data_IF_647511288029
#
_entry.id   IF_647511288029
#
_cell.length_a   1.000
_cell.length_b   1.000
_cell.length_c   1.000
_cell.angle_alpha   90.00
_cell.angle_beta   90.00
_cell.angle_gamma   90.00
#
_symmetry.space_group_name_H-M   'P 1'
#
loop_
_entity.id
_entity.type
_entity.pdbx_description
1 polymer ?
#
# COMPACT_ATOMS: atom_id res chain seq x y z
N UNK A 1 20.13 26.41 -2.91
CA UNK A 1 18.81 26.78 -3.08
C UNK A 1 18.45 26.58 -4.97
N UNK A 2 18.22 24.84 -5.44
CA UNK A 2 18.08 25.33 -7.26
C UNK A 2 16.89 25.57 -7.44
N UNK A 3 16.56 26.78 -7.89
CA UNK A 3 15.56 27.17 -9.04
C UNK A 3 15.40 26.58 -10.35
N UNK A 4 14.31 25.90 -10.50
CA UNK A 4 14.65 25.29 -11.47
C UNK A 4 13.54 26.78 -13.17
N UNK A 5 14.26 26.50 -13.68
CA UNK A 5 13.94 27.59 -15.02
C UNK A 5 12.43 27.26 -15.49
N UNK A 6 11.62 28.40 -16.05
CA UNK A 6 9.97 28.30 -16.29
C UNK A 6 9.90 27.08 -17.09
N UNK A 7 9.21 25.93 -16.78
CA UNK A 7 8.10 25.00 -17.76
C UNK A 7 7.18 25.90 -17.53
N UNK A 8 6.94 26.22 -18.68
CA UNK A 8 5.35 26.70 -18.93
C UNK A 8 3.99 26.32 -18.32
N UNK A 9 3.67 27.29 -17.43
CA UNK A 9 2.01 27.00 -16.74
C UNK A 9 2.01 26.41 -15.45
N UNK A 10 3.14 25.92 -15.00
CA UNK A 10 3.26 24.54 -13.89
C UNK A 10 3.89 25.38 -12.59
N UNK A 11 3.13 25.31 -11.67
CA UNK A 11 3.71 25.48 -9.94
C UNK A 11 5.09 25.09 -10.10
N UNK A 12 6.45 26.03 -9.60
CA UNK A 12 7.53 25.73 -9.91
C UNK A 12 7.69 24.54 -8.96
N UNK A 13 8.29 23.26 -9.27
CA UNK A 13 8.15 22.12 -8.30
C UNK A 13 9.59 22.90 -7.18
N UNK A 14 9.62 22.64 -6.32
CA UNK A 14 10.68 23.03 -5.15
C UNK A 14 11.09 21.98 -5.29
N UNK A 15 12.82 21.61 -5.11
CA UNK A 15 13.52 20.90 -5.03
C UNK A 15 14.68 21.20 -3.95
N UNK A 16 14.55 20.04 -2.84
CA UNK A 16 15.54 20.16 -2.05
C UNK A 16 16.46 19.87 -2.06
N UNK A 17 17.40 19.65 -2.01
CA UNK A 17 18.55 19.05 -1.92
C UNK A 17 18.91 18.84 -0.04
N UNK A 18 19.16 17.16 -0.06
CA UNK A 18 19.63 17.10 1.33
C UNK A 18 21.18 16.08 1.25
N UNK A 19 22.33 16.38 1.79
CA UNK A 19 23.20 15.96 1.50
C UNK A 19 23.21 14.91 2.91
N UNK A 20 24.03 13.54 2.98
CA UNK A 20 24.45 12.59 3.95
C UNK A 20 24.93 13.18 5.39
N UNK A 21 25.54 14.18 4.88
CA UNK A 21 26.31 14.88 6.11
C UNK A 21 25.51 16.07 7.38
N UNK A 22 24.09 16.27 6.15
CA UNK A 22 23.09 17.41 7.07
C UNK A 22 22.41 16.46 8.21
N UNK A 23 22.27 17.20 9.47
CA UNK A 23 21.54 16.62 10.27
C UNK A 23 19.89 16.32 9.79
N UNK A 24 19.54 16.45 8.18
CA UNK A 24 17.92 16.46 8.05
C UNK A 24 18.09 15.26 6.86
N UNK A 25 19.23 14.68 6.78
CA UNK A 25 19.36 12.88 6.04
C UNK A 25 18.85 12.02 6.88
N UNK A 26 17.70 11.44 6.68
CA UNK A 26 16.76 10.51 7.43
C UNK A 26 18.27 9.16 8.19
N UNK A 27 18.10 9.14 9.35
CA UNK A 27 18.80 7.92 9.61
C UNK A 27 18.93 6.47 8.94
N UNK A 28 17.42 6.29 8.89
CA UNK A 28 17.34 5.13 8.13
C UNK A 28 18.00 4.63 6.98
N UNK A 29 18.11 5.89 6.18
CA UNK A 29 19.00 5.97 4.77
C UNK A 29 20.98 5.94 5.24
N UNK A 30 20.83 6.18 6.92
CA UNK A 30 22.64 6.07 6.45
C UNK A 30 22.92 4.76 6.95
N UNK A 31 21.92 4.22 7.43
CA UNK A 31 22.37 2.67 8.36
C UNK A 31 22.63 1.30 6.96
N UNK A 32 21.65 1.76 6.06
CA UNK A 32 21.72 0.75 5.02
C UNK A 32 22.77 -0.22 4.32
N UNK A 33 23.07 -0.75 3.49
CA UNK A 33 24.28 -0.62 2.85
C UNK A 33 24.25 0.14 1.35
N UNK A 34 25.39 0.42 1.63
CA UNK A 34 25.50 1.84 0.44
C UNK A 34 24.59 2.67 0.49
N UNK A 35 24.67 3.76 1.08
CA UNK A 35 23.90 4.47 2.23
C UNK A 35 24.52 5.75 0.59
N UNK A 36 23.08 6.04 0.40
CA UNK A 36 22.78 7.77 -0.98
C UNK A 36 23.37 8.74 -0.39
N UNK A 37 24.60 8.88 -1.64
CA UNK A 37 25.58 10.49 -0.75
C UNK A 37 24.45 11.74 -0.40
N UNK A 38 23.85 11.75 -0.70
CA UNK A 38 22.71 12.97 -0.92
C UNK A 38 21.55 12.26 -1.33
N UNK A 39 20.27 12.75 -1.49
CA UNK A 39 19.07 12.65 -1.88
C UNK A 39 18.22 14.28 -2.45
N UNK A 40 17.72 14.01 -3.37
CA UNK A 40 16.63 15.35 -4.00
C UNK A 40 15.29 14.80 -3.62
N UNK A 41 14.67 16.16 -2.94
CA UNK A 41 12.67 16.14 -2.40
C UNK A 41 12.31 16.61 -2.90
N UNK A 42 11.51 16.21 -3.07
CA UNK A 42 10.18 17.69 -3.48
C UNK A 42 8.53 16.98 -2.63
N UNK A 43 7.83 18.20 -1.73
CA UNK A 43 6.80 17.56 -1.18
C UNK A 43 7.18 17.86 0.46
N UNK A 44 6.65 17.01 1.25
CA UNK A 44 6.62 17.15 2.61
C UNK A 44 7.68 16.59 3.35
N UNK A 45 8.39 17.35 3.63
CA UNK A 45 9.68 16.47 3.99
C UNK A 45 9.69 15.94 5.71
N UNK A 46 8.68 16.73 6.21
CA UNK A 46 8.07 15.62 7.32
C UNK A 46 7.93 14.21 7.57
N UNK A 47 7.49 13.79 6.14
CA UNK A 47 7.09 12.42 5.46
C UNK A 47 8.95 11.37 5.33
N UNK A 48 10.10 12.30 6.25
CA UNK A 48 10.77 11.52 5.68
C UNK A 48 11.07 10.79 7.53
N UNK A 49 10.52 11.34 8.30
CA UNK A 49 10.65 10.65 9.62
C UNK A 49 9.34 10.20 10.38
N UNK A 50 8.44 10.48 9.75
CA UNK A 50 7.24 9.45 9.90
C UNK A 50 7.67 7.90 9.95
N UNK A 51 7.12 7.19 10.54
CA UNK A 51 6.52 5.67 10.43
C UNK A 51 5.66 5.59 9.21
N UNK A 52 5.97 4.76 7.97
CA UNK A 52 5.78 4.40 7.17
C UNK A 52 5.93 3.05 6.55
N UNK A 53 4.87 2.55 5.74
CA UNK A 53 5.18 1.01 5.29
C UNK A 53 5.52 0.95 3.67
N UNK A 54 6.52 0.18 3.22
CA UNK A 54 6.57 0.11 1.65
C UNK A 54 6.02 -1.10 1.39
N UNK A 55 5.11 -0.76 -0.24
CA UNK A 55 4.85 -1.70 -0.94
C UNK A 55 5.09 -1.70 -1.99
N UNK A 56 5.32 -3.13 -2.47
CA UNK A 56 5.95 -3.24 -3.73
C UNK A 56 5.41 -4.45 -4.68
N UNK A 57 5.40 -4.45 -5.72
CA UNK A 57 5.31 -5.83 -6.38
C UNK A 57 5.76 -5.66 -8.05
N UNK A 58 4.96 -6.52 -8.90
CA UNK A 58 4.95 -6.67 -10.06
C UNK A 58 4.29 -5.65 -10.95
N UNK A 59 5.51 -5.35 -11.87
CA UNK A 59 4.60 -4.31 -13.01
C UNK A 59 3.71 -5.16 -14.16
N UNK A 60 3.49 -6.41 -14.20
CA UNK A 60 2.55 -7.19 -14.62
C UNK A 60 2.21 -7.83 -13.61
N UNK A 61 0.54 -7.45 -13.48
CA UNK A 61 -0.21 -7.96 -12.62
C UNK A 61 -1.36 -8.50 -12.94
N UNK A 62 -1.91 -9.47 -11.91
CA UNK A 62 -3.37 -10.22 -11.74
C UNK A 62 -4.55 -8.70 -11.51
N UNK A 63 -5.77 -9.57 -11.71
CA UNK A 63 -7.15 -8.55 -11.14
C UNK A 63 -6.28 -8.64 -9.26
N UNK A 64 -6.50 -10.04 -9.16
CA UNK A 64 -5.95 -9.79 -7.64
C UNK A 64 -5.26 -8.79 -6.94
N UNK A 65 -3.73 -8.97 -7.10
CA UNK A 65 -2.92 -8.42 -7.08
C UNK A 65 -3.47 -6.71 -7.14
N UNK A 66 -3.96 -5.99 -8.03
CA UNK A 66 -4.33 -4.94 -7.74
C UNK A 66 -5.37 -5.05 -7.26
N UNK A 67 -6.09 -5.59 -6.97
CA UNK A 67 -7.29 -5.18 -5.60
C UNK A 67 -6.53 -5.43 -4.48
N UNK A 68 -5.63 -6.11 -3.95
CA UNK A 68 -5.01 -6.10 -2.67
C UNK A 68 -4.35 -5.18 -2.48
N UNK A 69 -3.49 -4.71 -3.60
CA UNK A 69 -2.59 -3.34 -3.56
C UNK A 69 -3.07 -2.40 -3.41
N UNK A 70 -4.53 -2.07 -3.80
CA UNK A 70 -5.56 -0.57 -3.73
C UNK A 70 -5.91 -0.95 -2.26
N UNK A 71 -6.33 -1.89 -1.89
CA UNK A 71 -6.93 -2.37 -0.70
C UNK A 71 -5.79 -2.46 0.80
N UNK A 72 -5.07 -2.96 0.51
CA UNK A 72 -3.44 -2.47 1.88
C UNK A 72 -3.23 -0.95 1.61
N UNK A 73 -3.28 0.31 0.39
CA UNK A 73 -2.83 1.64 0.32
C UNK A 73 -3.68 2.29 0.94
N UNK A 74 -5.21 2.16 0.59
CA UNK A 74 -6.74 2.35 1.27
C UNK A 74 -6.42 2.47 2.89
N UNK A 75 -6.18 1.23 3.04
CA UNK A 75 -6.22 0.95 4.81
C UNK A 75 -5.27 1.68 5.46
N UNK A 76 -3.97 1.25 5.07
CA UNK A 76 -3.32 2.23 5.60
C UNK A 76 -3.17 4.00 5.39
N UNK A 77 -3.85 4.13 4.23
CA UNK A 77 -4.19 5.38 3.73
C UNK A 77 -5.03 6.52 5.09
N UNK A 78 -6.00 5.26 5.46
CA UNK A 78 -7.20 6.05 6.34
C UNK A 78 -6.33 5.60 7.69
N UNK A 79 -5.27 5.20 8.22
CA UNK A 79 -4.48 4.70 9.26
C UNK A 79 -3.38 6.05 9.26
N UNK A 80 -3.45 7.04 8.23
CA UNK A 80 -2.55 7.92 8.40
C UNK A 80 -0.79 7.57 8.59
N UNK A 81 -1.04 6.37 7.88
CA UNK A 81 0.55 5.62 7.82
C UNK A 81 1.12 5.94 6.17
N UNK A 82 1.83 6.77 5.79
CA UNK A 82 2.58 6.74 4.33
C UNK A 82 3.51 5.32 3.87
N UNK A 83 2.59 5.73 2.42
CA UNK A 83 2.93 4.33 1.48
C UNK A 83 4.25 5.01 0.91
N UNK A 84 5.42 3.93 1.16
CA UNK A 84 6.70 3.88 0.08
C UNK A 84 6.48 2.85 -0.87
N UNK A 85 6.72 3.76 -2.20
CA UNK A 85 6.74 2.55 -3.23
C UNK A 85 7.92 3.30 -4.32
N UNK A 86 7.67 2.74 -5.50
CA UNK A 86 8.16 2.29 -6.35
C UNK A 86 7.77 3.87 -7.73
N UNK A 87 6.50 4.40 -7.33
CA UNK A 87 5.73 4.96 -8.35
C UNK A 87 6.10 3.93 -10.12
N UNK A 88 6.39 3.04 -9.95
CA UNK A 88 6.35 2.20 -11.38
C UNK A 88 4.81 1.56 -11.81
N UNK A 89 4.71 1.33 -13.00
CA UNK A 89 3.54 0.90 -13.35
C UNK A 89 3.21 -0.58 -12.70
N UNK A 90 1.85 -0.72 -12.33
CA UNK A 90 1.48 -1.73 -11.16
C UNK A 90 1.37 -1.72 -10.10
N UNK A 91 1.61 -2.73 -9.22
CA UNK A 91 1.27 -2.69 -7.96
C UNK A 91 1.95 -1.31 -7.37
N UNK A 92 2.91 -1.08 -7.49
CA UNK A 92 3.31 0.33 -7.04
C UNK A 92 2.30 1.17 -6.95
N UNK A 93 1.41 1.28 -8.07
CA UNK A 93 1.01 2.52 -8.63
C UNK A 93 -0.55 2.38 -7.86
N UNK A 94 -0.46 1.08 -8.38
CA UNK A 94 -2.32 0.66 -7.03
C UNK A 94 -2.19 0.79 -5.27
N UNK A 95 -1.07 0.71 -4.51
CA UNK A 95 -0.65 0.89 -3.53
C UNK A 95 -1.25 2.46 -3.28
N UNK A 96 -0.31 3.28 -4.20
CA UNK A 96 -0.23 4.71 -4.26
C UNK A 96 -1.86 5.04 -4.43
N UNK A 97 -2.64 4.39 -5.22
CA UNK A 97 -3.83 4.81 -5.96
C UNK A 97 -4.99 4.38 -4.25
N UNK A 98 -4.81 3.92 -3.99
CA UNK A 98 -5.39 3.41 -2.70
C UNK A 98 -5.18 4.18 -1.84
N UNK A 99 -4.15 4.55 -1.60
CA UNK A 99 -3.66 6.08 -0.11
C UNK A 99 -4.54 7.30 -0.75
N UNK A 100 -3.88 7.48 -1.68
CA UNK A 100 -4.48 8.61 -2.11
C UNK A 100 -6.39 8.61 -1.96
N UNK A 101 -7.05 7.23 -2.64
CA UNK A 101 -8.40 7.41 -2.26
C UNK A 101 -9.01 7.77 -0.72
N UNK A 102 -7.96 7.12 -0.10
CA UNK A 102 -8.43 7.62 1.39
C UNK A 102 -7.89 8.83 2.38
N UNK A 103 -7.36 9.51 1.15
CA UNK A 103 -7.00 11.06 1.74
C UNK A 103 -5.59 11.15 2.47
N UNK A 104 -5.08 9.46 2.35
CA UNK A 104 -3.66 9.28 3.05
C UNK A 104 -2.34 10.40 1.93
N UNK A 105 -1.05 10.08 2.44
CA UNK A 105 0.10 10.51 1.94
C UNK A 105 0.89 9.48 0.96
N UNK A 106 2.13 9.93 0.15
CA UNK A 106 2.54 9.02 -0.54
C UNK A 106 3.81 9.28 -0.19
N UNK A 107 5.23 8.01 -0.22
CA UNK A 107 6.40 8.65 -0.65
C UNK A 107 6.86 7.94 -1.83
N UNK A 108 6.99 8.50 -3.06
CA UNK A 108 7.71 8.40 -4.17
C UNK A 108 9.01 8.14 -4.18
N UNK A 109 9.66 6.75 -4.49
CA UNK A 109 11.37 7.17 -4.58
C UNK A 109 11.25 7.20 -6.27
N UNK A 110 12.03 7.75 -7.01
CA UNK A 110 12.75 7.51 -8.01
C UNK A 110 14.13 6.86 -8.54
N UNK A 111 13.94 6.25 -9.57
CA UNK A 111 14.72 6.10 -11.02
C UNK A 111 15.66 6.48 -11.59
N UNK A 112 15.24 8.27 -11.10
CA UNK A 112 15.37 9.21 -12.42
C UNK A 112 15.46 10.42 -11.48
N UNK A 113 16.10 11.87 -11.69
CA UNK A 113 16.04 12.88 -10.99
C UNK A 113 14.25 13.22 -11.46
N UNK A 114 14.36 14.71 -10.52
CA UNK A 114 12.63 15.09 -10.09
C UNK A 114 12.47 15.67 -11.35
N UNK A 115 13.18 16.32 -11.73
CA UNK A 115 12.58 16.84 -13.26
C UNK A 115 12.23 16.18 -14.56
N UNK A 116 12.75 14.74 -14.46
CA UNK A 116 12.84 13.84 -15.07
C UNK A 116 12.19 12.43 -14.37
N UNK A 117 10.85 12.84 -14.11
CA UNK A 117 9.63 11.74 -12.94
C UNK A 117 10.01 10.54 -13.87
N UNK A 118 9.72 9.50 -13.93
CA UNK A 118 9.75 8.53 -14.77
C UNK A 118 9.26 7.25 -13.93
N UNK A 119 8.32 6.31 -14.64
CA UNK A 119 7.66 6.61 -15.93
C UNK A 119 6.45 7.97 -16.21
N UNK A 120 6.69 8.07 -17.21
CA UNK A 120 5.72 9.41 -17.86
C UNK A 120 4.08 8.97 -17.84
N UNK A 121 3.90 7.56 -17.62
CA UNK A 121 2.36 7.51 -17.38
C UNK A 121 2.01 7.52 -16.23
N UNK A 122 2.85 7.60 -14.55
CA UNK A 122 2.28 7.81 -13.70
C UNK A 122 2.74 9.42 -12.80
N UNK A 123 2.70 10.10 -14.22
CA UNK A 123 3.20 11.61 -13.64
C UNK A 123 1.93 12.61 -13.14
N UNK A 124 0.76 11.54 -13.10
CA UNK A 124 -0.24 12.64 -12.93
C UNK A 124 -0.61 11.93 -11.47
N UNK A 125 -0.50 11.13 -11.01
CA UNK A 125 -0.42 9.88 -9.59
C UNK A 125 0.51 10.64 -8.80
N UNK A 126 1.98 11.04 -8.98
CA UNK A 126 3.15 11.86 -8.79
C UNK A 126 2.55 13.27 -8.38
N UNK A 127 2.04 13.97 -9.38
CA UNK A 127 1.84 15.50 -9.30
C UNK A 127 0.66 15.18 -8.05
N UNK A 128 -0.63 14.48 -8.36
CA UNK A 128 -1.28 14.12 -7.33
C UNK A 128 -1.06 13.97 -5.81
N UNK A 129 0.10 13.11 -5.46
CA UNK A 129 0.63 12.97 -4.64
C UNK A 129 1.13 14.02 -3.64
N UNK A 130 1.68 14.87 -4.78
CA UNK A 130 2.35 15.88 -3.89
C UNK A 130 1.43 17.25 -3.87
N UNK A 131 -0.03 16.91 -4.48
CA UNK A 131 -0.78 18.40 -4.43
C UNK A 131 -1.66 17.76 -2.84
N UNK A 132 -1.56 16.57 -2.39
CA UNK A 132 -2.17 16.27 -1.15
C UNK A 132 -0.97 15.79 -0.44
N UNK A 133 0.04 16.66 -0.36
CA UNK A 133 1.20 16.27 1.46
C UNK A 133 1.87 15.37 0.41
N UNK A 134 1.88 14.54 0.26
CA UNK A 134 3.18 13.79 -0.27
C UNK A 134 4.45 14.30 -0.30
N UNK A 135 5.53 12.98 -0.96
CA UNK A 135 6.84 13.42 -1.29
C UNK A 135 7.47 12.25 -2.25
N UNK A 136 8.09 12.77 -3.24
CA UNK A 136 8.88 12.39 -3.88
C UNK A 136 10.41 12.42 -3.53
N UNK A 137 11.06 11.48 -3.33
CA UNK A 137 12.54 11.10 -3.69
C UNK A 137 13.75 10.35 -4.01
N UNK A 138 14.69 11.25 -4.82
CA UNK A 138 15.98 10.66 -5.57
C UNK A 138 16.86 11.00 -4.83
N UNK A 139 17.81 9.98 -5.23
CA UNK A 139 19.01 10.13 -5.09
C UNK A 139 20.16 10.44 -6.30
N UNK A 140 19.32 10.09 -7.70
CA UNK A 140 19.72 11.09 -8.65
C UNK A 140 19.74 12.77 -8.91
N UNK A 141 20.23 14.06 -9.85
CA UNK A 141 20.22 15.22 -9.83
C UNK A 141 19.21 15.48 -10.47
N UNK A 142 18.59 16.47 -10.28
CA UNK A 142 16.83 16.67 -10.94
C UNK A 142 16.92 16.47 -12.24
N UNK A 143 17.78 16.74 -13.19
CA UNK A 143 17.90 16.82 -14.68
C UNK A 143 17.65 15.12 -15.18
N UNK A 144 18.75 14.06 -14.57
CA UNK A 144 18.72 12.72 -14.86
C UNK A 144 18.46 11.96 -14.90
N UNK A 145 18.00 11.17 -16.31
CA UNK A 145 17.51 10.43 -17.18
C UNK A 145 17.61 8.87 -16.13
N UNK A 146 16.47 7.84 -16.27
CA UNK A 146 16.35 6.87 -15.57
C UNK A 146 17.07 5.50 -16.74
N UNK A 147 18.16 5.21 -16.18
CA UNK A 147 18.63 4.04 -16.87
C UNK A 147 17.83 2.55 -15.99
N UNK A 148 18.15 1.38 -16.86
CA UNK A 148 17.90 0.26 -16.38
C UNK A 148 18.50 -0.30 -15.15
N UNK A 149 19.42 -0.26 -14.92
CA UNK A 149 20.41 -0.06 -13.33
C UNK A 149 19.99 0.52 -12.20
N UNK A 150 18.89 1.61 -12.62
CA UNK A 150 19.05 3.07 -11.37
C UNK A 150 17.61 2.47 -10.85
N UNK A 151 16.88 2.14 -11.43
CA UNK A 151 15.48 1.03 -11.07
C UNK A 151 15.92 0.33 -9.88
N UNK A 152 16.44 -0.67 -10.24
CA UNK A 152 16.93 -1.76 -9.15
C UNK A 152 17.95 -0.51 -7.81
N UNK A 153 18.68 -0.30 -8.23
CA UNK A 153 19.69 0.48 -7.76
C UNK A 153 18.80 1.27 -6.26
N UNK A 154 17.71 1.77 -6.91
CA UNK A 154 16.53 2.51 -5.95
C UNK A 154 16.08 2.19 -4.87
N UNK A 155 15.92 0.84 -5.32
CA UNK A 155 15.17 -0.21 -4.36
C UNK A 155 15.38 -0.32 -3.03
N UNK A 156 16.28 -0.32 -2.89
CA UNK A 156 17.21 -0.07 -1.44
C UNK A 156 17.27 1.21 -0.45
N UNK A 157 16.52 2.26 -1.03
CA UNK A 157 16.12 3.55 -0.52
C UNK A 157 14.59 3.09 -0.34
N UNK A 158 13.89 2.63 -0.99
CA UNK A 158 12.21 1.61 -0.86
C UNK A 158 12.16 1.08 0.46
N UNK A 159 12.89 0.60 0.72
CA UNK A 159 13.00 -0.97 1.63
C UNK A 159 13.33 -0.17 2.87
N UNK A 160 14.05 1.35 2.81
CA UNK A 160 14.94 1.39 3.86
C UNK A 160 14.10 2.03 4.74
N UNK A 161 12.96 3.58 3.83
CA UNK A 161 11.96 4.15 4.31
C UNK A 161 11.00 3.59 5.17
N UNK A 162 10.75 2.75 4.82
CA UNK A 162 9.33 1.62 5.58
C UNK A 162 10.25 1.34 6.58
N UNK A 163 9.22 0.74 7.72
CA UNK A 163 9.58 0.55 9.25
C UNK A 163 9.27 -1.17 8.27
N UNK A 164 8.49 -1.77 7.49
CA UNK A 164 8.22 -3.25 7.76
C UNK A 164 8.20 -2.76 5.67
N UNK A 165 8.59 -4.27 4.61
CA UNK A 165 8.30 -4.15 3.57
C UNK A 165 6.92 -5.48 3.29
N UNK A 166 6.08 -4.72 2.18
CA UNK A 166 5.28 -5.84 1.72
C UNK A 166 5.21 -6.01 0.10
N UNK A 167 5.30 -7.49 0.15
CA UNK A 167 5.26 -7.77 -1.17
C UNK A 167 3.75 -8.01 -1.75
N UNK A 168 2.98 -7.26 -2.79
CA UNK A 168 1.91 -7.96 -3.21
C UNK A 168 1.45 -8.98 -3.68
N UNK A 169 2.37 -8.75 -5.33
CA UNK A 169 2.76 -9.92 -6.05
C UNK A 169 4.22 -9.94 -7.14
N UNK A 170 4.59 -11.30 -6.81
CA UNK A 170 6.03 -10.71 -7.66
C UNK A 170 6.24 -12.05 -8.10
N UNK A 171 6.49 -12.15 -9.61
CA UNK A 171 7.06 -13.36 -10.20
C UNK A 171 8.33 -13.97 -9.85
N UNK A 172 8.85 -14.73 -10.62
CA UNK A 172 10.04 -15.18 -10.49
C UNK A 172 11.98 -14.36 -10.71
N UNK A 173 11.53 -13.61 -11.89
CA UNK A 173 12.22 -12.44 -12.35
C UNK A 173 11.72 -10.99 -12.06
N UNK A 174 11.07 -11.02 -10.75
CA UNK A 174 9.98 -9.75 -10.50
C UNK A 174 11.29 -8.83 -9.95
N UNK A 175 11.39 -7.39 -10.25
CA UNK A 175 12.53 -6.24 -9.37
C UNK A 175 11.60 -6.09 -8.18
N UNK A 176 10.76 -6.53 -7.67
CA UNK A 176 10.27 -6.70 -6.00
C UNK A 176 10.90 -7.80 -5.60
N UNK A 177 11.65 -8.67 -5.80
CA UNK A 177 12.64 -9.75 -5.50
C UNK A 177 13.66 -9.49 -4.64
N UNK A 178 14.44 -8.27 -5.87
CA UNK A 178 15.44 -7.34 -5.38
C UNK A 178 15.50 -6.62 -4.12
N UNK A 179 13.88 -5.68 -3.96
CA UNK A 179 13.51 -5.05 -3.11
C UNK A 179 13.63 -6.56 -1.24
N UNK A 180 13.16 -7.14 -1.81
CA UNK A 180 13.16 -8.15 -0.71
C UNK A 180 14.17 -8.33 -0.03
N UNK A 181 15.08 -8.77 -0.95
CA UNK A 181 16.74 -8.66 -0.45
C UNK A 181 17.38 -7.96 0.19
N UNK A 182 17.14 -6.22 -0.61
CA UNK A 182 17.25 -5.34 0.45
C UNK A 182 17.05 -4.89 1.48
N UNK A 183 15.75 -5.52 1.55
CA UNK A 183 14.79 -4.94 3.08
C UNK A 183 15.38 -6.10 3.87
N UNK A 184 15.82 -7.84 3.45
CA UNK A 184 16.21 -8.88 4.25
C UNK A 184 17.90 -8.21 4.78
N UNK A 185 18.43 -7.46 4.29
CA UNK A 185 19.80 -6.87 4.24
C UNK A 185 20.01 -6.24 5.27
N UNK A 186 18.95 -5.18 5.95
CA UNK A 186 18.76 -3.87 6.36
C UNK A 186 17.80 -4.31 7.65
N UNK A 187 17.33 -5.86 7.84
CA UNK A 187 16.97 -6.21 9.10
C UNK A 187 15.87 -6.18 9.26
N UNK A 188 14.70 -5.65 8.16
CA UNK A 188 13.53 -5.35 7.62
C UNK A 188 12.64 -6.95 7.71
N UNK A 189 11.29 -6.61 8.32
CA UNK A 189 10.31 -7.43 8.23
C UNK A 189 9.53 -7.60 6.91
N UNK A 190 9.47 -8.38 6.68
CA UNK A 190 9.11 -8.59 4.73
C UNK A 190 7.41 -9.71 5.34
N UNK A 191 6.61 -8.69 4.74
CA UNK A 191 5.31 -9.17 4.51
C UNK A 191 4.71 -9.52 3.27
N UNK A 192 4.29 -10.68 2.93
CA UNK A 192 3.98 -11.42 1.35
C UNK A 192 2.29 -11.71 1.20
N UNK A 193 2.42 -10.86 0.12
CA UNK A 193 0.49 -11.44 0.57
C UNK A 193 0.68 -12.84 -0.74
N UNK A 194 0.17 -14.10 0.07
CA UNK A 194 -0.07 -15.38 -0.63
C UNK A 194 -1.14 -15.26 -1.81
N UNK A 195 -0.23 -15.92 -2.50
CA UNK A 195 -1.27 -16.41 -4.02
C UNK A 195 -1.39 -17.46 -4.14
N UNK A 196 -2.31 -17.95 -5.41
CA UNK A 196 -3.01 -19.59 -6.02
C UNK A 196 -0.84 -19.99 -6.24
N UNK A 197 -1.03 -21.38 -6.04
CA UNK A 197 0.24 -21.97 -6.36
C UNK A 197 0.38 -22.12 -7.83
N UNK A 198 -0.54 -21.97 -9.17
CA UNK A 198 -0.73 -22.54 -10.31
C UNK A 198 -0.76 -20.96 -10.90
N UNK A 199 -0.41 -19.81 -10.36
CA UNK A 199 -0.55 -18.33 -10.77
C UNK A 199 1.13 -18.17 -10.67
N UNK A 200 1.74 -18.07 -12.07
CA UNK A 200 2.98 -17.66 -12.35
C UNK A 200 3.56 -16.14 -11.61
N UNK A 201 2.33 -15.49 -11.44
CA UNK A 201 2.03 -14.27 -10.70
C UNK A 201 2.60 -14.14 -9.47
N UNK A 202 2.44 -15.12 -8.80
CA UNK A 202 2.77 -15.66 -7.19
C UNK A 202 3.58 -16.27 -6.78
N UNK A 203 4.37 -17.23 -7.84
CA UNK A 203 5.10 -18.18 -7.76
C UNK A 203 6.77 -17.43 -6.76
N UNK A 204 7.19 -16.19 -7.23
CA UNK A 204 8.19 -14.95 -6.28
C UNK A 204 7.47 -15.10 -5.06
N UNK A 205 6.34 -14.47 -4.80
CA UNK A 205 5.97 -13.96 -3.56
C UNK A 205 6.15 -15.82 -2.48
N UNK A 206 5.21 -16.66 -2.79
CA UNK A 206 5.14 -17.78 -2.85
C UNK A 206 6.87 -18.23 -2.29
N UNK A 207 7.54 -18.30 -3.17
CA UNK A 207 8.99 -18.56 -2.72
C UNK A 207 9.26 -17.73 -1.30
N UNK A 208 9.51 -16.54 -1.12
CA UNK A 208 9.74 -15.78 -0.31
C UNK A 208 9.26 -15.82 0.98
N UNK A 209 7.93 -16.73 1.08
CA UNK A 209 6.89 -16.82 2.52
C UNK A 209 7.61 -18.51 2.67
N UNK A 210 7.76 -19.27 2.00
CA UNK A 210 8.32 -20.39 1.75
C UNK A 210 9.83 -19.91 2.42
N UNK A 211 10.90 -19.11 2.05
CA UNK A 211 12.07 -18.71 2.93
C UNK A 211 11.76 -17.63 3.91
N UNK A 212 10.56 -17.74 4.72
CA UNK A 212 10.96 -17.13 5.81
C UNK A 212 9.77 -16.09 5.69
N UNK A 213 9.41 -15.12 4.89
CA UNK A 213 8.79 -13.79 5.12
C UNK A 213 7.58 -14.01 5.56
N UNK A 214 7.09 -13.71 6.31
CA UNK A 214 5.57 -13.16 7.24
C UNK A 214 4.61 -13.17 5.88
N UNK A 215 3.74 -14.26 6.07
CA UNK A 215 2.51 -14.36 5.28
C UNK A 215 1.47 -13.23 5.38
N UNK A 216 1.02 -12.30 4.73
CA UNK A 216 -0.02 -11.32 4.85
C UNK A 216 -1.01 -11.92 4.82
N UNK A 217 -2.05 -12.16 5.81
CA UNK A 217 -3.24 -12.62 5.88
C UNK A 217 -4.23 -11.53 6.39
N UNK A 218 -3.97 -10.45 7.20
CA UNK A 218 -4.77 -9.61 7.70
C UNK A 218 -4.43 -8.61 7.22
N UNK A 219 -4.39 -7.27 7.21
CA UNK A 219 -3.99 -5.83 6.97
C UNK A 219 -3.93 -5.31 7.56
N UNK A 220 -4.57 -5.11 8.66
CA UNK A 220 -4.25 -4.85 9.99
C UNK A 220 -2.71 -5.39 10.97
N UNK A 221 -2.48 -6.18 11.05
CA UNK A 221 -1.15 -6.91 11.49
C UNK A 221 -0.08 -6.26 10.53
N UNK A 222 -0.06 -5.27 9.84
CA UNK A 222 1.15 -4.57 9.22
C UNK A 222 0.68 -2.93 9.82
N UNK A 223 -0.21 -2.52 10.09
CA UNK A 223 -0.29 -1.66 11.10
C UNK A 223 0.14 -1.77 12.88
N UNK A 224 -0.30 -2.59 13.30
CA UNK A 224 -0.04 -3.46 14.73
C UNK A 224 1.84 -3.42 14.61
N UNK A 225 2.62 -3.89 13.61
CA UNK A 225 3.73 -4.46 13.61
C UNK A 225 4.83 -3.29 14.21
N UNK A 226 3.92 -2.28 13.40
CA UNK A 226 4.71 -0.98 13.51
C UNK A 226 4.10 -0.05 14.76
N UNK A 227 3.66 -0.71 15.69
CA UNK A 227 3.25 -0.27 16.53
C UNK A 227 2.31 0.91 17.01
N UNK A 228 1.02 0.41 16.02
CA UNK A 228 0.05 1.98 15.89
C UNK A 228 -0.90 0.89 15.97
N UNK A 229 -1.77 1.68 16.82
CA UNK A 229 -3.39 0.75 17.01
C UNK A 229 -4.16 1.24 15.41
N UNK A 230 -4.59 0.46 14.98
CA UNK A 230 -5.84 0.79 13.46
C UNK A 230 -6.89 0.85 14.12
N UNK A 231 -6.78 2.08 13.13
CA UNK A 231 -8.15 2.88 13.82
C UNK A 231 -9.54 1.45 13.76
N UNK A 232 -10.32 1.61 14.57
CA UNK A 232 -11.32 0.67 14.44
C UNK A 232 -11.89 0.75 13.09
N UNK A 233 -12.41 -0.07 12.39
CA UNK A 233 -13.47 0.26 11.46
C UNK A 233 -14.46 0.53 12.13
N UNK A 234 -14.92 1.92 12.89
CA UNK A 234 -16.24 2.51 13.29
C UNK A 234 -16.51 2.73 11.79
N UNK A 235 -17.61 1.92 11.50
CA UNK A 235 -18.39 2.28 10.43
C UNK A 235 -18.25 3.68 9.90
N UNK A 236 -17.58 4.50 9.05
CA UNK A 236 -18.41 4.93 8.09
C UNK A 236 -20.07 4.98 8.53
N UNK A 237 -20.70 5.62 9.05
CA UNK A 237 -21.98 5.36 9.07
C UNK A 237 -22.86 5.01 8.27
N UNK A 238 -22.55 3.07 8.33
CA UNK A 238 -22.73 2.67 6.67
C UNK A 238 -24.71 2.29 7.72
N UNK A 239 -25.33 3.40 7.03
CA UNK A 239 -27.25 4.10 7.28
C UNK A 239 -27.33 2.84 6.69
N UNK A 240 -27.40 1.63 7.72
CA UNK A 240 -28.49 0.43 7.27
C UNK A 240 -29.72 0.75 7.61
N UNK A 241 -30.45 -0.02 6.31
CA UNK A 241 -31.65 0.02 6.64
C UNK A 241 -31.89 -0.36 8.13
N UNK A 242 -33.53 -0.39 8.94
CA UNK A 242 -33.90 -1.23 10.02
C UNK A 242 -33.62 -2.69 9.67
N UNK A 243 -33.85 -3.42 8.85
CA UNK A 243 -33.90 -4.34 8.44
C UNK A 243 -32.32 -5.44 8.10
N UNK A 244 -31.05 -4.22 8.22
CA UNK A 244 -30.17 -5.03 7.42
C UNK A 244 -29.48 -4.54 9.36
N UNK A 245 -29.65 -3.72 10.16
CA UNK A 245 -29.52 -3.57 11.11
C UNK A 245 -29.88 -4.75 12.07
N UNK A 246 -30.95 -5.34 12.12
CA UNK A 246 -31.77 -6.47 12.82
C UNK A 246 -30.99 -7.73 12.35
N UNK A 247 -30.58 -8.04 11.00
CA UNK A 247 -29.41 -9.17 10.53
C UNK A 247 -28.41 -8.78 11.68
N UNK A 248 -28.16 -7.97 11.59
CA UNK A 248 -26.50 -7.90 11.96
C UNK A 248 -26.38 -8.03 13.74
N UNK A 249 -27.58 -7.29 14.26
CA UNK A 249 -27.43 -7.91 15.53
C UNK A 249 -27.75 -9.36 16.03
N UNK A 250 -28.99 -9.97 15.17
CA UNK A 250 -28.78 -11.62 15.41
C UNK A 250 -27.27 -11.76 15.16
N UNK A 251 -27.21 -11.89 13.85
CA UNK A 251 -25.38 -12.31 13.73
C UNK A 251 -24.53 -12.06 14.52
N UNK A 252 -24.66 -11.23 15.47
CA UNK A 252 -23.54 -10.71 16.65
C UNK A 252 -24.12 -11.68 17.61
N UNK A 253 -25.16 -11.58 17.84
CA UNK A 253 -25.93 -12.63 18.87
C UNK A 253 -25.43 -14.70 18.62
N UNK A 254 -25.57 -15.11 17.50
CA UNK A 254 -26.05 -16.08 17.31
C UNK A 254 -24.31 -15.86 16.53
N UNK A 255 -22.71 -15.34 16.55
CA UNK A 255 -21.97 -15.56 16.06
C UNK A 255 -22.08 -16.06 14.45
N UNK A 256 -22.83 -16.65 14.05
CA UNK A 256 -22.96 -17.20 12.51
C UNK A 256 -24.29 -17.93 12.76
N UNK A 257 -25.09 -17.69 11.20
CA UNK A 257 -26.31 -18.46 10.97
C UNK A 257 -26.50 -18.74 9.81
N UNK A 258 -27.23 -19.99 9.83
CA UNK A 258 -28.10 -19.90 7.75
C UNK A 258 -29.69 -19.53 7.65
N UNK A 259 -29.96 -18.73 6.67
CA UNK A 259 -30.91 -18.22 5.98
C UNK A 259 -32.41 -18.32 7.23
N UNK A 260 -32.44 -19.66 7.22
CA UNK A 260 -33.58 -20.25 7.81
C UNK A 260 -33.41 -19.41 8.97
N UNK A 261 -32.62 -19.95 10.18
CA UNK A 261 -32.12 -19.70 11.22
C UNK A 261 -32.97 -17.72 11.15
N UNK A 262 -32.00 -16.91 10.43
CA UNK A 262 -32.23 -15.26 9.98
C UNK A 262 -33.55 -15.12 10.12
N UNK A 263 -33.95 -16.16 9.19
CA UNK A 263 -35.81 -15.96 8.97
C UNK A 263 -36.65 -15.79 9.80
N UNK A 264 -36.23 -16.98 11.03
CA UNK A 264 -37.30 -17.41 12.26
C UNK A 264 -37.20 -16.44 13.07
N UNK A 265 -35.56 -15.91 13.18
CA UNK A 265 -35.54 -14.74 14.07
C UNK A 265 -35.84 -13.09 13.76
N UNK A 266 -35.83 -13.25 12.83
CA UNK A 266 -36.78 -11.59 12.06
C UNK A 266 -37.87 -11.97 11.90
N UNK A 267 -38.47 -12.52 12.06
CA UNK A 267 -39.92 -12.73 11.61
C UNK A 267 -39.99 -12.53 9.77
N UNK A 268 -39.09 -12.49 8.93
CA UNK A 268 -38.90 -12.28 7.80
C UNK A 268 -38.84 -13.58 6.91
N UNK A 269 -39.31 -13.82 5.33
CA UNK A 269 -39.19 -14.40 4.78
C UNK A 269 -37.89 -15.27 4.70
N UNK A 270 -37.47 -15.93 4.28
CA UNK A 270 -36.14 -16.54 3.80
C UNK A 270 -35.52 -15.70 2.05
N UNK A 271 -36.76 -15.87 1.51
CA UNK A 271 -36.08 -14.33 0.57
C UNK A 271 -35.77 -13.26 0.81
N UNK A 272 -36.41 -12.77 1.54
CA UNK A 272 -36.53 -11.37 2.02
C UNK A 272 -35.07 -11.29 2.83
N UNK A 273 -33.98 -12.46 3.72
CA UNK A 273 -33.48 -12.18 4.59
C UNK A 273 -32.43 -12.72 3.25
N UNK A 274 -32.24 -13.43 2.14
CA UNK A 274 -31.78 -13.57 0.92
C UNK A 274 -31.13 -12.13 0.42
N UNK A 275 -32.06 -11.44 -0.18
CA UNK A 275 -31.96 -10.05 -0.29
C UNK A 275 -31.22 -9.05 0.36
N UNK A 276 -31.70 -9.03 1.50
CA UNK A 276 -30.74 -8.20 2.70
C UNK A 276 -29.51 -8.35 2.82
N UNK A 277 -29.00 -9.80 2.82
CA UNK A 277 -27.51 -10.43 2.94
C UNK A 277 -26.90 -10.18 1.45
N UNK A 278 -27.27 -10.07 0.27
CA UNK A 278 -26.99 -9.74 -0.56
C UNK A 278 -26.44 -8.43 -0.58
N UNK A 279 -27.27 -7.51 -0.10
CA UNK A 279 -26.57 -5.81 -0.14
C UNK A 279 -25.77 -6.33 1.01
N UNK A 280 -25.64 -6.69 2.14
CA UNK A 280 -24.40 -6.74 3.13
C UNK A 280 -23.38 -7.05 2.84
N UNK A 281 -23.50 -8.18 2.29
CA UNK A 281 -22.61 -8.75 1.45
C UNK A 281 -21.37 -7.83 0.41
N UNK A 282 -22.22 -7.16 -0.58
CA UNK A 282 -21.83 -6.42 -1.10
C UNK A 282 -21.46 -5.16 -0.43
N UNK A 283 -21.90 -4.56 0.73
CA UNK A 283 -21.45 -3.58 1.82
C UNK A 283 -19.99 -4.39 2.36
N UNK A 284 -19.86 -5.36 2.38
CA UNK A 284 -18.38 -6.05 2.86
C UNK A 284 -18.69 -6.22 4.37
N UNK A 285 -19.86 -6.69 4.70
CA UNK A 285 -20.73 -6.78 6.02
C UNK A 285 -20.87 -8.04 6.42
N UNK A 286 -21.22 -8.92 6.10
CA UNK A 286 -21.24 -10.29 5.88
C UNK A 286 -20.41 -11.37 4.82
N UNK A 287 -20.01 -12.34 4.98
CA UNK A 287 -19.36 -13.11 3.86
C UNK A 287 -20.21 -14.50 4.58
N UNK A 288 -20.89 -15.38 3.13
CA UNK A 288 -20.61 -16.81 3.47
C UNK A 288 -19.85 -17.59 3.08
N UNK A 289 -20.05 -18.66 4.13
CA UNK A 289 -19.32 -20.11 4.08
C UNK A 289 -19.67 -20.83 4.76
N UNK A 290 -19.50 -21.67 3.78
CA UNK A 290 -20.39 -23.53 4.04
C UNK A 290 -21.78 -23.32 4.19
N UNK A 291 -22.52 -22.45 4.03
CA UNK A 291 -24.11 -22.37 3.70
C UNK A 291 -24.06 -21.50 5.60
N UNK A 292 -23.34 -20.82 6.05
CA UNK A 292 -23.64 -20.30 6.80
C UNK A 292 -22.89 -19.11 6.68
N UNK A 293 -23.87 -17.77 7.54
CA UNK A 293 -23.24 -16.53 7.13
C UNK A 293 -22.58 -16.04 8.45
N UNK A 294 -21.70 -15.03 8.52
CA UNK A 294 -21.15 -14.89 9.40
C UNK A 294 -20.63 -13.22 9.00
N UNK A 295 -20.03 -12.22 9.85
CA UNK A 295 -19.91 -10.72 9.61
C UNK A 295 -18.25 -11.20 9.29
N UNK A 296 -18.19 -9.97 8.49
CA UNK A 296 -17.03 -10.04 8.01
C UNK A 296 -15.92 -9.09 9.37
N UNK A 297 -15.10 -9.64 9.37
CA UNK A 297 -14.09 -9.07 10.36
C UNK A 297 -13.00 -7.71 9.58
#
# INVERSE_FOLDING_TARGET
>A
MYKAENIKGKKSIRTEKIDRKSKAFPEKLRRIPNPPKQIYCTGDLSLLEKKSISVVGSRKFTLYGKNVAMMIGRRLGESGIPVVSGLANGIDGFAHEGVLEAGGKIIGVLGSGIEKMTPRRNRKLMMQGLEMGGLVVSEYEPGEEARPYTFPARNRIISALGEILVIVEANFNSGALITAQNAADQGKEIFVVPGNINSQFSMGSNLLIRDGATPLIVIDDLIREIGIVPPDIVSEERTFAEDEKTIIEELKNLGSASIDILAEKTGKSPASVGAILTILEIKGVVVSVAGQIHLAK
#
